data_IF_592939072049
#
_entry.id   IF_592939072049
#
_cell.length_a   1.000
_cell.length_b   1.000
_cell.length_c   1.000
_cell.angle_alpha   90.00
_cell.angle_beta   90.00
_cell.angle_gamma   90.00
#
_symmetry.space_group_name_H-M   'P 1'
#
loop_
_entity.id
_entity.type
_entity.pdbx_description
1 polymer ?
#
# COMPACT_ATOMS: atom_id res chain seq x y z
N UNK A 1 -8.97 10.95 -4.99
CA UNK A 1 -9.14 9.27 -5.09
C UNK A 1 -9.22 9.05 -3.64
N UNK A 2 -9.13 9.73 -2.65
CA UNK A 2 -9.97 8.85 -1.67
C UNK A 2 -10.89 9.01 -1.48
N UNK A 3 -12.02 9.72 -2.02
CA UNK A 3 -13.64 9.46 -2.15
C UNK A 3 -13.53 7.97 -2.70
N UNK A 4 -12.66 7.57 -4.01
CA UNK A 4 -13.34 6.20 -4.60
C UNK A 4 -13.15 4.99 -3.74
N UNK A 5 -11.91 4.98 -2.67
CA UNK A 5 -11.37 4.30 -2.10
C UNK A 5 -12.51 3.86 -0.52
N UNK A 6 -13.01 5.03 -0.09
CA UNK A 6 -14.35 5.44 0.99
C UNK A 6 -15.69 5.09 0.44
N UNK A 7 -15.80 5.14 -0.88
CA UNK A 7 -17.25 4.57 -1.74
C UNK A 7 -17.70 3.22 -1.59
N UNK A 8 -16.00 2.49 -1.80
CA UNK A 8 -15.84 1.15 -1.83
C UNK A 8 -15.96 0.78 -0.47
N UNK A 9 -15.78 1.12 -0.01
CA UNK A 9 -16.17 0.47 1.70
C UNK A 9 -17.81 0.67 1.64
N UNK A 10 -18.10 1.62 1.77
CA UNK A 10 -19.88 2.12 1.67
C UNK A 10 -20.59 1.41 0.73
N UNK A 11 -20.00 0.35 -0.15
CA UNK A 11 -20.62 -0.68 -1.06
C UNK A 11 -20.27 -2.17 -0.52
N UNK A 12 -19.25 -2.04 0.69
CA UNK A 12 -19.32 -3.68 1.02
C UNK A 12 -18.57 -4.12 0.83
N UNK A 13 -16.94 -3.37 0.42
CA UNK A 13 -15.42 -3.46 -0.01
C UNK A 13 -14.81 -3.98 1.00
N UNK A 14 -14.26 -4.58 1.47
CA UNK A 14 -13.71 -4.93 2.90
C UNK A 14 -12.18 -5.52 2.59
N UNK A 15 -11.94 -5.49 1.04
CA UNK A 15 -10.52 -6.44 1.00
C UNK A 15 -9.66 -5.17 -0.10
N UNK A 16 -8.57 -4.36 0.28
CA UNK A 16 -8.23 -3.53 -0.19
C UNK A 16 -6.86 -4.27 -0.40
N UNK A 17 -5.96 -4.67 -1.83
CA UNK A 17 -4.70 -4.94 -1.97
C UNK A 17 -3.74 -3.67 -3.02
N UNK A 18 -2.85 -3.44 -2.36
CA UNK A 18 -1.49 -2.27 -2.74
C UNK A 18 -0.10 -3.04 -2.71
N UNK A 19 0.76 -1.97 -3.55
CA UNK A 19 2.22 -2.81 -3.29
C UNK A 19 2.91 -1.51 -3.28
N UNK A 20 4.22 -0.97 -2.83
CA UNK A 20 5.46 -0.32 -2.64
C UNK A 20 5.08 0.52 -4.12
N UNK A 21 5.31 -0.63 -5.45
CA UNK A 21 5.45 -0.17 -6.55
C UNK A 21 4.27 0.67 -7.71
N UNK A 22 2.88 0.32 -6.92
CA UNK A 22 1.51 1.31 -7.64
C UNK A 22 2.06 2.81 -7.22
N UNK A 23 2.34 3.25 -8.38
CA UNK A 23 2.69 4.91 -7.93
C UNK A 23 3.38 4.89 -6.86
N UNK A 24 4.71 4.59 -7.68
CA UNK A 24 6.21 4.37 -6.39
C UNK A 24 5.63 4.94 -4.75
N UNK A 25 5.86 4.49 -4.07
CA UNK A 25 6.08 4.49 -2.85
C UNK A 25 4.78 5.33 -2.39
N UNK A 26 3.57 6.04 -3.31
CA UNK A 26 2.22 6.97 -3.06
C UNK A 26 1.41 6.47 -2.93
N UNK A 27 0.70 4.81 -3.61
CA UNK A 27 -0.31 4.25 -3.61
C UNK A 27 -0.58 3.54 -2.07
N UNK A 28 0.43 3.48 -1.12
CA UNK A 28 0.14 2.89 0.11
C UNK A 28 -0.27 3.80 0.70
N UNK A 29 0.57 5.25 0.82
CA UNK A 29 0.54 6.37 1.20
C UNK A 29 -1.12 6.97 1.67
N UNK A 30 -1.67 6.83 0.19
CA UNK A 30 -2.63 7.18 -0.32
C UNK A 30 -3.96 6.20 0.13
N UNK A 31 -3.61 5.19 -0.21
CA UNK A 31 -4.61 3.92 0.24
C UNK A 31 -4.53 3.88 2.58
N UNK A 32 -3.59 4.23 2.95
CA UNK A 32 -3.33 4.24 4.41
C UNK A 32 -4.17 5.50 4.90
N UNK A 33 -4.26 6.73 4.29
CA UNK A 33 -4.57 7.68 4.39
C UNK A 33 -6.56 7.43 4.31
N UNK A 34 -6.90 7.18 3.25
CA UNK A 34 -8.26 7.28 2.42
C UNK A 34 -8.72 6.16 3.65
N UNK A 35 -8.82 5.04 3.85
CA UNK A 35 -8.67 3.31 4.62
C UNK A 35 -8.82 3.85 6.53
N UNK A 36 -7.85 4.76 6.71
CA UNK A 36 -7.55 4.98 8.35
C UNK A 36 -9.15 5.52 9.20
N UNK A 37 -10.17 5.80 8.30
CA UNK A 37 -11.06 5.65 9.65
C UNK A 37 -12.30 4.24 9.66
N UNK A 38 -11.48 3.41 8.88
CA UNK A 38 -11.86 2.69 8.45
C UNK A 38 -11.07 0.93 8.83
N UNK A 39 -10.06 1.19 9.60
CA UNK A 39 -9.21 -0.16 10.19
C UNK A 39 -9.41 -1.09 10.98
N UNK A 40 -10.81 -1.18 11.64
CA UNK A 40 -11.47 -2.68 12.02
C UNK A 40 -12.52 -3.08 11.11
N UNK A 41 -12.87 -2.71 9.87
CA UNK A 41 -13.75 -3.00 9.20
C UNK A 41 -13.56 -3.68 7.52
N UNK A 42 -11.52 -3.16 7.63
CA UNK A 42 -10.91 -3.18 6.46
C UNK A 42 -9.94 -4.50 6.28
N UNK A 43 -9.73 -5.08 5.52
CA UNK A 43 -8.16 -5.87 5.40
C UNK A 43 -7.37 -5.24 4.28
N UNK A 44 -6.32 -4.74 5.12
CA UNK A 44 -5.15 -4.22 3.87
C UNK A 44 -4.02 -5.07 3.24
N UNK A 45 -3.49 -5.64 2.27
CA UNK A 45 -2.79 -6.81 1.68
C UNK A 45 -1.65 -5.46 1.29
N UNK A 46 -0.50 -5.67 1.36
CA UNK A 46 0.35 -5.01 0.61
C UNK A 46 1.59 -5.72 0.23
N UNK A 47 2.10 -5.48 -1.28
CA UNK A 47 3.81 -6.53 -1.40
C UNK A 47 4.53 -5.25 -1.34
N UNK A 48 6.01 -5.95 -1.12
CA UNK A 48 7.23 -5.16 -1.05
C UNK A 48 7.68 -6.69 -1.97
N UNK A 49 9.19 -6.00 -1.76
CA UNK A 49 10.03 -7.02 -2.52
C UNK A 49 10.99 -5.87 -3.82
N UNK A 50 11.14 -4.67 -3.68
CA UNK A 50 10.99 -4.18 -5.79
C UNK A 50 12.55 -3.25 -5.38
N UNK A 51 12.63 -3.24 -6.31
CA UNK A 51 14.22 -2.31 -6.10
C UNK A 51 13.85 -1.42 -6.82
N UNK A 52 13.09 0.05 -6.76
CA UNK A 52 12.66 0.71 -7.78
C UNK A 52 13.83 2.17 -8.15
N UNK A 53 14.45 1.90 -8.78
CA UNK A 53 15.20 3.00 -9.46
C UNK A 53 14.93 4.58 -9.86
N UNK A 54 15.04 5.42 -10.16
CA UNK A 54 14.62 7.08 -10.11
C UNK A 54 14.50 6.44 -12.08
N UNK A 55 14.27 5.75 -12.64
CA UNK A 55 14.49 5.92 -14.03
C UNK A 55 13.38 4.88 -14.02
N UNK A 56 12.69 4.78 -13.26
CA UNK A 56 11.55 3.48 -13.15
C UNK A 56 11.94 1.81 -13.82
N UNK A 57 13.27 1.69 -13.79
CA UNK A 57 13.54 0.44 -13.85
C UNK A 57 13.13 -0.41 -12.46
N UNK A 58 12.60 -1.54 -12.55
CA UNK A 58 12.07 -2.34 -11.42
C UNK A 58 12.91 -3.80 -11.44
N UNK A 59 13.71 -4.03 -10.64
CA UNK A 59 14.48 -5.41 -10.47
C UNK A 59 14.04 -5.80 -8.96
N UNK A 60 14.01 -7.42 -8.41
CA UNK A 60 13.40 -7.47 -7.18
C UNK A 60 14.90 -7.18 -6.63
N UNK A 61 14.49 -6.99 -5.24
CA UNK A 61 15.50 -6.81 -3.72
C UNK A 61 16.11 -8.39 -4.02
N UNK A 62 17.30 -8.57 -4.04
CA UNK A 62 17.95 -9.61 -3.50
C UNK A 62 18.06 -10.74 -2.31
N UNK A 63 17.64 -9.26 -1.54
CA UNK A 63 17.48 -9.63 0.03
C UNK A 63 15.90 -9.16 0.96
N UNK A 64 15.24 -10.28 1.43
CA UNK A 64 13.94 -9.87 1.73
C UNK A 64 14.00 -9.24 3.02
N UNK A 65 15.36 -8.82 4.04
CA UNK A 65 15.93 -8.30 5.37
C UNK A 65 14.59 -7.30 5.31
N UNK A 66 14.10 -7.55 6.91
CA UNK A 66 12.89 -6.87 7.31
C UNK A 66 12.80 -5.41 7.02
N UNK A 67 14.13 -4.65 6.73
CA UNK A 67 14.19 -3.48 6.79
C UNK A 67 13.37 -2.92 5.40
N UNK A 68 13.25 -3.71 4.61
CA UNK A 68 12.47 -3.73 3.34
C UNK A 68 10.67 -3.19 3.38
N UNK A 69 10.34 -4.21 4.78
CA UNK A 69 9.24 -4.14 4.77
C UNK A 69 8.52 -3.39 5.67
N UNK A 70 9.65 -2.44 6.43
CA UNK A 70 9.21 -1.51 7.43
C UNK A 70 8.68 -0.33 6.70
N UNK A 71 9.04 0.12 5.02
CA UNK A 71 8.32 1.49 4.76
C UNK A 71 6.82 1.17 4.43
N UNK A 72 6.54 0.31 3.41
CA UNK A 72 5.37 -0.31 3.25
C UNK A 72 4.29 -0.59 4.74
N UNK A 73 4.33 -1.30 5.54
CA UNK A 73 3.95 -1.16 6.20
C UNK A 73 3.75 -0.38 7.60
N UNK A 74 4.77 1.20 7.43
CA UNK A 74 4.19 2.48 7.85
C UNK A 74 3.32 2.90 6.87
N UNK A 75 3.63 2.90 5.92
CA UNK A 75 2.29 3.52 4.53
C UNK A 75 1.01 3.42 4.89
N UNK A 76 0.71 2.00 5.24
CA UNK A 76 -0.02 1.18 5.24
C UNK A 76 -0.89 1.45 6.81
N UNK A 77 -0.27 2.05 8.26
CA UNK A 77 -0.63 1.43 9.29
C UNK A 77 -1.48 2.98 9.50
N UNK A 78 -1.66 4.06 8.91
CA UNK A 78 -2.04 5.40 9.22
C UNK A 78 -3.05 5.60 9.87
#
# INVERSE_FOLDING_TARGET
>A
MTALLRTAVDRGITFFDTAEVYGPFLNEELVGEALAPFRGQVVIATKFGFNISPNSELTAYQDLRRNNVTPSLRAIAK
#
